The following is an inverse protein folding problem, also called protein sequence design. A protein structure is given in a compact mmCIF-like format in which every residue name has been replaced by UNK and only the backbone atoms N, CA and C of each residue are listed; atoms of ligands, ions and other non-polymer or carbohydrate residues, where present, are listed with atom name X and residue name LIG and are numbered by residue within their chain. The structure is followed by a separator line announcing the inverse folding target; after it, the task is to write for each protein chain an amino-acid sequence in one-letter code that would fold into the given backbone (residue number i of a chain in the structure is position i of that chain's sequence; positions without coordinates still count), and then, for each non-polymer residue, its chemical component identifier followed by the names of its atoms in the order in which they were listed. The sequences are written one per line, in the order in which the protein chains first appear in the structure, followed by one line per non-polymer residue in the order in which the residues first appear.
data_IF_441413591287
#
_entry.id   IF_441413591287
#
_cell.length_a   1.000
_cell.length_b   1.000
_cell.length_c   1.000
_cell.angle_alpha   90.00
_cell.angle_beta   90.00
_cell.angle_gamma   90.00
#
_symmetry.space_group_name_H-M   'P 1'
#
loop_
_entity.id
_entity.type
_entity.pdbx_description
1 polymer ?
#
# COMPACT_ATOMS: atom_id res chain seq x y z
N UNK A 1 1.61 -10.16 -8.53
CA UNK A 1 2.36 -9.91 -9.72
C UNK A 1 3.33 -9.26 -9.72
N UNK A 2 3.44 -8.25 -10.99
CA UNK A 2 5.48 -7.66 -10.92
C UNK A 2 4.80 -6.01 -10.08
N UNK A 3 4.34 -5.61 -10.09
CA UNK A 3 3.57 -4.49 -9.22
C UNK A 3 3.61 -4.72 -7.76
N UNK A 4 2.77 -5.68 -7.35
CA UNK A 4 2.85 -6.05 -5.91
C UNK A 4 4.24 -6.62 -5.34
N UNK A 5 5.39 -7.17 -6.14
CA UNK A 5 6.53 -7.56 -6.27
C UNK A 5 7.72 -6.32 -5.97
N UNK A 6 7.16 -5.19 -6.49
CA UNK A 6 7.86 -4.16 -6.30
C UNK A 6 7.43 -3.38 -5.32
N UNK A 7 6.06 -3.16 -4.80
CA UNK A 7 5.39 -2.83 -3.41
C UNK A 7 6.10 -3.38 -2.45
N UNK A 8 6.32 -4.75 -2.48
CA UNK A 8 6.80 -5.52 -1.40
C UNK A 8 8.49 -4.85 -1.16
N UNK A 9 9.35 -5.46 -2.38
CA UNK A 9 10.57 -4.86 -2.04
C UNK A 9 10.84 -3.14 -1.65
N UNK A 10 9.99 -2.49 -2.16
CA UNK A 10 9.77 -0.89 -1.72
C UNK A 10 10.10 -0.69 -0.34
N UNK A 11 8.51 -1.01 -0.10
CA UNK A 11 7.95 -1.03 1.41
C UNK A 11 9.06 -1.97 2.59
N UNK A 12 9.60 -2.69 1.92
CA UNK A 12 10.50 -3.36 3.02
C UNK A 12 11.68 -2.72 3.09
N UNK A 13 12.33 -2.34 1.92
CA UNK A 13 13.92 -1.63 2.22
C UNK A 13 13.36 -0.46 3.01
N UNK A 14 12.38 0.39 2.86
CA UNK A 14 11.98 1.94 3.42
C UNK A 14 11.56 1.83 4.61
N UNK A 15 10.63 0.84 5.27
CA UNK A 15 9.90 1.34 6.42
C UNK A 15 10.48 0.26 7.25
N UNK A 16 11.34 -1.13 6.85
CA UNK A 16 11.99 -2.46 7.41
C UNK A 16 10.09 -2.92 8.55
N UNK A 17 9.21 -3.32 7.73
CA UNK A 17 8.47 -3.47 8.64
C UNK A 17 8.56 -5.00 9.58
N UNK A 18 7.87 -5.03 10.32
CA UNK A 18 7.76 -6.16 11.32
C UNK A 18 6.77 -6.97 10.46
N UNK A 19 5.33 -6.43 10.05
CA UNK A 19 4.37 -6.80 9.15
C UNK A 19 3.90 -6.52 7.77
N UNK A 20 4.40 -7.07 6.84
CA UNK A 20 3.76 -6.57 5.62
C UNK A 20 2.42 -7.22 5.01
N UNK A 21 1.54 -6.85 5.12
CA UNK A 21 0.60 -7.58 4.17
C UNK A 21 -0.30 -6.65 3.35
N UNK A 22 0.24 -7.62 2.10
CA UNK A 22 -0.40 -7.20 0.59
C UNK A 22 -1.58 -7.83 0.15
N UNK A 23 -2.57 -7.05 -0.13
CA UNK A 23 -4.01 -7.73 -0.94
C UNK A 23 -4.15 -7.25 -2.66
N UNK A 24 -4.19 -7.87 -3.32
CA UNK A 24 -4.57 -7.28 -5.03
C UNK A 24 -5.89 -7.38 -4.62
N UNK A 25 -7.00 -6.02 -4.69
CA UNK A 25 -8.48 -6.01 -4.42
C UNK A 25 -8.84 -5.73 -5.82
N UNK A 26 -8.13 -5.39 -7.25
CA UNK A 26 -8.16 -5.72 -8.46
C UNK A 26 -9.67 -6.75 -8.72
N UNK A 27 -9.56 -7.96 -8.56
CA UNK A 27 -10.19 -8.70 -9.33
C UNK A 27 -12.03 -8.60 -8.55
N UNK A 28 -12.39 -7.56 -7.62
CA UNK A 28 -13.66 -7.15 -7.26
C UNK A 28 -14.42 -5.94 -8.04
N UNK A 29 -13.98 -5.60 -9.15
CA UNK A 29 -14.10 -4.52 -10.20
C UNK A 29 -13.91 -5.36 -11.13
N UNK A 30 -12.91 -6.38 -11.65
CA UNK A 30 -13.35 -7.26 -13.30
C UNK A 30 -14.54 -7.60 -13.53
N UNK A 31 -15.80 -7.58 -12.84
CA UNK A 31 -16.47 -8.11 -13.24
C UNK A 31 -17.72 -7.07 -13.99
N UNK A 32 -17.26 -5.68 -14.04
CA UNK A 32 -18.08 -4.72 -14.55
C UNK A 32 -17.77 -4.55 -16.16
N UNK A 33 -17.98 -5.20 -17.31
CA UNK A 33 -18.21 -5.10 -18.31
C UNK A 33 -18.29 -4.11 -19.26
N UNK A 34 -17.87 -2.93 -18.60
CA UNK A 34 -17.51 -1.48 -19.07
C UNK A 34 -16.72 -1.07 -19.78
N UNK A 35 -15.09 -1.86 -19.96
CA UNK A 35 -14.10 -1.34 -19.83
C UNK A 35 -13.65 -1.91 -21.12
N UNK A 36 -13.70 -1.86 -21.92
CA UNK A 36 -13.15 -2.74 -23.21
C UNK A 36 -12.03 -1.38 -23.54
N UNK A 37 -10.61 -1.74 -23.08
CA UNK A 37 -9.66 -0.13 -23.32
C UNK A 37 -8.87 -0.30 -22.73
N UNK A 38 -9.00 -0.58 -21.26
CA UNK A 38 -8.23 -0.18 -20.29
C UNK A 38 -7.18 -1.73 -19.43
N UNK A 39 -5.78 -1.52 -20.23
CA UNK A 39 -4.92 -2.76 -20.20
C UNK A 39 -4.94 -2.89 -19.13
N UNK A 40 -4.86 -2.50 -17.89
CA UNK A 40 -4.41 -2.75 -16.17
C UNK A 40 -5.75 -3.10 -15.54
N UNK A 41 -6.93 -3.57 -15.33
CA UNK A 41 -7.71 -3.68 -14.82
C UNK A 41 -6.84 -4.35 -13.69
N UNK A 42 -6.57 -5.56 -13.34
CA UNK A 42 -5.84 -6.77 -12.95
C UNK A 42 -5.28 -5.95 -11.79
N UNK A 43 -4.52 -4.81 -11.55
CA UNK A 43 -3.46 -4.58 -10.85
C UNK A 43 -3.71 -3.28 -10.02
N UNK A 44 -5.13 -2.81 -10.16
CA UNK A 44 -5.52 -1.62 -10.33
C UNK A 44 -5.85 -0.47 -8.69
N UNK A 45 -5.85 -1.84 -7.77
CA UNK A 45 -6.74 -1.70 -6.50
C UNK A 45 -5.49 -2.58 -5.56
N UNK A 46 -4.70 -1.96 -4.58
CA UNK A 46 -4.43 -2.94 -3.67
C UNK A 46 -4.41 -1.97 -2.00
N UNK A 47 -5.00 -2.71 -1.00
CA UNK A 47 -4.91 -2.86 0.41
C UNK A 47 -3.44 -3.47 0.98
N UNK A 48 -2.90 -2.32 1.61
CA UNK A 48 -1.29 -2.40 2.18
C UNK A 48 -1.60 -2.19 3.67
N UNK A 49 -1.78 -3.25 4.57
CA UNK A 49 -1.32 -2.72 5.37
C UNK A 49 0.08 -3.43 6.26
N UNK A 50 0.81 -2.41 6.96
CA UNK A 50 2.00 -2.30 7.01
C UNK A 50 2.57 -1.58 8.76
N UNK A 51 3.04 -3.10 9.12
CA UNK A 51 3.67 -2.35 10.75
C UNK A 51 5.01 -2.49 10.88
N UNK A 52 5.40 -1.05 11.45
CA UNK A 52 7.04 -0.91 11.88
C UNK A 52 7.12 0.10 12.87
N UNK A 53 8.12 -0.03 13.68
CA UNK A 53 8.99 1.16 14.56
C UNK A 53 8.50 2.35 13.92
N UNK A 54 9.20 2.87 12.66
CA UNK A 54 9.09 3.88 11.85
C UNK A 54 8.06 4.62 12.23
N UNK A 55 6.51 3.91 12.78
CA UNK A 55 5.58 4.89 12.82
C UNK A 55 5.25 5.43 13.74
N UNK A 56 6.36 5.48 14.81
CA UNK A 56 6.74 5.93 15.95
C UNK A 56 7.63 6.96 16.29
N UNK A 57 8.10 7.61 15.21
CA UNK A 57 9.08 8.34 14.76
C UNK A 57 8.10 9.97 15.71
N UNK A 58 8.82 10.84 15.55
CA UNK A 58 7.92 12.17 16.11
C UNK A 58 7.42 12.49 14.42
N UNK A 59 7.99 12.57 13.35
CA UNK A 59 7.56 12.65 11.83
C UNK A 59 6.67 12.04 11.69
N UNK A 60 6.00 10.92 11.99
CA UNK A 60 5.16 9.86 11.49
C UNK A 60 4.28 9.43 12.75
N UNK A 61 4.14 10.42 14.15
CA UNK A 61 3.15 10.18 14.67
C UNK A 61 1.46 9.89 14.66
N UNK A 62 1.30 10.61 13.36
CA UNK A 62 -0.13 11.02 12.84
C UNK A 62 -0.03 10.54 11.42
N UNK A 63 -1.83 9.72 12.03
CA UNK A 63 -1.80 8.55 10.98
C UNK A 63 -1.75 9.54 9.35
N UNK A 64 -2.59 10.63 9.24
CA UNK A 64 -2.37 11.46 8.01
C UNK A 64 -0.73 11.59 7.70
N UNK A 65 0.47 11.73 8.78
CA UNK A 65 2.11 12.08 8.19
C UNK A 65 2.06 10.35 7.61
N UNK A 66 1.91 9.66 8.13
CA UNK A 66 2.05 7.79 8.01
C UNK A 66 1.46 7.72 6.45
N UNK A 67 0.45 8.14 6.07
CA UNK A 67 0.07 8.17 4.89
C UNK A 67 0.55 9.08 3.64
N UNK A 68 0.73 9.98 3.95
CA UNK A 68 1.60 10.92 3.49
C UNK A 68 3.45 10.59 3.09
N UNK A 69 4.02 9.99 3.95
CA UNK A 69 4.93 9.19 3.95
C UNK A 69 5.22 8.21 2.76
N UNK A 70 3.98 7.23 2.96
CA UNK A 70 3.99 6.06 2.15
C UNK A 70 3.77 6.05 0.50
N UNK A 71 2.90 7.32 0.53
CA UNK A 71 2.17 8.03 -0.73
C UNK A 71 3.31 8.32 -1.05
N UNK A 72 4.08 9.12 -0.70
CA UNK A 72 5.55 10.01 -1.43
C UNK A 72 6.61 8.98 -1.76
N UNK A 73 6.69 7.65 -0.78
CA UNK A 73 7.94 6.35 -1.45
C UNK A 73 6.96 5.79 -2.10
N UNK A 74 5.73 5.77 -2.64
CA UNK A 74 5.06 5.02 -3.44
C UNK A 74 4.50 5.90 -4.93
N UNK A 75 4.54 7.04 -4.90
CA UNK A 75 4.05 7.99 -5.95
C UNK A 75 4.42 7.25 -7.77
N UNK A 76 6.01 7.43 -7.03
CA UNK A 76 6.11 6.62 -8.68
C UNK A 76 5.32 5.13 -9.51
N UNK A 77 4.83 4.04 -8.52
CA UNK A 77 4.14 3.12 -8.33
C UNK A 77 2.47 3.16 -8.66
N UNK A 78 1.93 4.70 -7.90
CA UNK A 78 0.76 4.83 -7.83
C UNK A 78 0.47 5.94 -9.19
N UNK A 79 1.52 6.38 -9.93
CA UNK A 79 1.36 7.40 -11.29
C UNK A 79 1.78 6.27 -11.96
N UNK A 80 2.21 4.99 -12.03
CA UNK A 80 2.43 3.74 -12.92
C UNK A 80 0.76 2.94 -13.29
N UNK A 81 -0.19 3.20 -12.26
CA UNK A 81 -1.56 2.39 -13.20
C UNK A 81 -2.51 1.90 -12.03
N UNK A 82 -2.30 2.47 -10.72
CA UNK A 82 -2.59 2.40 -9.60
C UNK A 82 -3.54 3.07 -9.51
N UNK A 83 -4.86 2.83 -9.65
CA UNK A 83 -6.12 3.69 -9.32
C UNK A 83 -6.53 3.86 -7.85
N UNK A 84 -6.36 2.79 -7.37
CA UNK A 84 -6.86 2.80 -5.86
C UNK A 84 -5.91 2.04 -4.72
N UNK A 85 -5.26 3.21 -3.61
CA UNK A 85 -4.23 2.57 -3.01
C UNK A 85 -4.71 2.82 -1.37
N UNK A 86 -5.08 1.75 -0.63
CA UNK A 86 -5.33 1.86 0.79
C UNK A 86 -4.36 1.63 1.42
N UNK A 87 -3.94 1.96 2.14
CA UNK A 87 -2.89 1.79 3.22
C UNK A 87 -3.14 2.01 4.74
N UNK A 88 -2.60 0.99 5.54
CA UNK A 88 -2.92 0.73 7.07
C UNK A 88 -1.09 1.15 7.59
N UNK A 89 -1.31 1.80 8.61
CA UNK A 89 -0.02 2.39 9.12
C UNK A 89 -0.09 1.99 10.80
N UNK A 90 0.53 0.94 10.99
CA UNK A 90 0.71 0.62 12.48
C UNK A 90 2.02 0.67 12.87
N UNK A 91 1.87 1.08 14.26
CA UNK A 91 3.00 0.82 15.69
C UNK A 91 2.92 -0.88 15.64
N UNK A 92 3.82 -1.62 16.08
CA UNK A 92 4.15 -3.07 16.96
C UNK A 92 3.07 -2.88 18.07
N UNK A 93 3.25 -2.08 18.68
CA UNK A 93 2.45 -1.37 20.23
C UNK A 93 0.83 -1.03 19.97
N UNK A 94 1.00 -1.19 18.58
CA UNK A 94 -1.06 -0.54 17.91
C UNK A 94 -1.22 -2.01 17.25
N UNK A 95 -0.11 -2.64 16.84
CA UNK A 95 -0.67 -4.12 16.06
C UNK A 95 -1.32 -4.89 16.83
N UNK A 96 -0.11 -5.24 18.21
CA UNK A 96 -0.64 -6.33 19.30
C UNK A 96 -1.75 -5.93 20.52
N UNK A 97 -2.04 -4.73 20.40
CA UNK A 97 -3.43 -4.50 21.20
C UNK A 97 -4.90 -4.92 20.48
N UNK A 98 -4.56 -5.33 19.18
CA UNK A 98 -6.03 -5.28 17.87
C UNK A 98 -6.08 -6.47 18.35
#
# INVERSE_FOLDING_TARGET
GPLESNLHTKITTTLDPQTLIIRNDSWKHAHHTGMKGVENVAESHFHVTIVSEKFSEPGLKSSLARHRYIFKVLDDEIKGGIHGFQVVCKTPQEWAKQ
#
